data_IF_667497495126
#
_entry.id   IF_667497495126
#
_cell.length_a   1.000
_cell.length_b   1.000
_cell.length_c   1.000
_cell.angle_alpha   90.00
_cell.angle_beta   90.00
_cell.angle_gamma   90.00
#
_symmetry.space_group_name_H-M   'P 1'
#
loop_
_entity.id
_entity.type
_entity.pdbx_description
1 polymer ?
#
# COMPACT_ATOMS: atom_id res chain seq x y z
N UNK A 1 -8.54 6.54 -84.57
CA UNK A 1 -9.90 5.83 -83.75
C UNK A 1 -9.63 5.97 -82.24
N UNK A 2 -10.08 6.90 -81.50
CA UNK A 2 -10.40 7.42 -80.11
C UNK A 2 -10.34 6.01 -79.38
N UNK A 3 -9.48 5.98 -78.29
CA UNK A 3 -10.38 5.38 -76.86
C UNK A 3 -10.00 6.49 -75.59
N UNK A 4 -10.81 7.08 -75.51
CA UNK A 4 -10.21 8.03 -73.46
C UNK A 4 -10.63 6.76 -72.77
N UNK A 5 -9.73 6.64 -71.82
CA UNK A 5 -10.11 6.34 -70.62
C UNK A 5 -9.57 7.22 -69.45
N UNK A 6 -10.66 7.67 -68.64
CA UNK A 6 -10.56 8.68 -67.72
C UNK A 6 -10.47 7.93 -66.61
N UNK A 7 -8.82 7.75 -66.36
CA UNK A 7 -8.90 7.73 -64.68
C UNK A 7 -9.22 8.05 -63.49
N UNK A 8 -10.43 8.18 -62.78
CA UNK A 8 -10.71 8.55 -61.52
C UNK A 8 -9.29 8.13 -60.40
N UNK A 9 -8.91 9.53 -60.03
CA UNK A 9 -7.55 9.07 -58.80
C UNK A 9 -9.00 9.59 -57.56
N UNK A 10 -8.91 7.98 -56.59
CA UNK A 10 -9.84 7.82 -55.56
C UNK A 10 -8.69 7.96 -54.38
N UNK A 11 -8.99 9.59 -54.05
CA UNK A 11 -8.38 10.05 -52.87
C UNK A 11 -8.86 9.44 -51.09
N UNK A 12 -8.07 8.13 -50.84
CA UNK A 12 -8.19 7.77 -49.67
C UNK A 12 -7.93 8.40 -48.45
N UNK A 13 -8.10 9.18 -47.87
CA UNK A 13 -8.45 9.63 -46.46
C UNK A 13 -8.36 8.84 -45.71
N UNK A 14 -7.34 8.13 -44.83
CA UNK A 14 -7.27 6.97 -44.05
C UNK A 14 -7.69 8.16 -42.55
N UNK A 15 -8.59 8.04 -42.21
CA UNK A 15 -9.06 8.57 -40.44
C UNK A 15 -8.49 7.31 -39.80
N UNK A 16 -7.10 8.17 -39.14
CA UNK A 16 -6.40 6.90 -37.84
C UNK A 16 -7.22 7.68 -36.89
N UNK A 17 -8.34 7.27 -36.06
CA UNK A 17 -8.95 7.42 -34.94
C UNK A 17 -7.90 6.14 -33.61
N UNK A 18 -7.18 7.14 -33.61
CA UNK A 18 -6.53 7.07 -32.54
C UNK A 18 -7.51 6.68 -31.46
N UNK A 19 -7.37 5.71 -30.76
CA UNK A 19 -7.85 4.67 -29.20
C UNK A 19 -7.65 5.66 -28.51
N UNK A 20 -7.41 6.31 -27.80
CA UNK A 20 -6.72 6.64 -26.47
C UNK A 20 -7.04 5.09 -25.55
N UNK A 21 -6.24 4.70 -25.24
CA UNK A 21 -5.88 3.60 -24.10
C UNK A 21 -5.81 4.44 -22.29
N UNK A 22 -7.07 4.47 -22.04
CA UNK A 22 -7.19 5.61 -21.27
C UNK A 22 -6.42 4.42 -19.86
N UNK A 23 -4.72 4.81 -19.82
CA UNK A 23 -4.44 3.76 -18.41
C UNK A 23 -5.23 4.19 -17.43
N UNK A 24 -5.94 2.98 -16.87
CA UNK A 24 -6.74 2.88 -15.89
C UNK A 24 -5.40 2.79 -14.88
N UNK A 25 -5.85 4.34 -13.71
CA UNK A 25 -5.21 4.60 -12.62
C UNK A 25 -5.81 3.89 -11.79
N UNK A 26 -5.03 2.53 -10.91
CA UNK A 26 -5.70 1.41 -9.87
C UNK A 26 -6.07 2.45 -8.87
N UNK A 27 -7.28 2.55 -8.57
CA UNK A 27 -7.72 2.43 -7.33
C UNK A 27 -7.10 2.64 -7.10
N UNK A 28 -6.70 3.78 -5.79
CA UNK A 28 -5.99 4.16 -4.17
C UNK A 28 -7.64 3.22 -3.59
N UNK A 29 -6.90 2.31 -2.92
CA UNK A 29 -7.88 1.42 -1.72
C UNK A 29 -8.39 2.43 -1.23
N UNK A 30 -9.64 2.42 -0.59
CA UNK A 30 -10.43 3.02 0.00
C UNK A 30 -9.82 2.72 1.41
N UNK A 31 -9.23 3.79 2.19
CA UNK A 31 -9.42 3.26 3.32
C UNK A 31 -10.16 3.94 4.71
N UNK A 32 -10.23 3.57 5.79
CA UNK A 32 -11.26 3.99 6.34
C UNK A 32 -10.65 5.46 6.93
N UNK A 33 -11.55 6.51 6.59
CA UNK A 33 -11.03 7.94 6.89
C UNK A 33 -11.14 7.91 8.46
N UNK A 34 -9.94 8.15 9.23
CA UNK A 34 -10.31 8.84 10.65
C UNK A 34 -10.79 10.39 10.51
N UNK A 35 -12.38 10.63 10.18
CA UNK A 35 -13.20 11.56 10.14
C UNK A 35 -12.73 12.85 11.15
N UNK A 36 -12.20 13.80 10.78
CA UNK A 36 -11.50 14.82 11.81
C UNK A 36 -12.41 14.67 13.00
N UNK A 37 -11.39 14.16 13.84
CA UNK A 37 -12.27 14.26 15.49
C UNK A 37 -11.48 15.52 16.15
N UNK A 38 -12.35 16.48 16.50
CA UNK A 38 -11.91 17.33 16.80
C UNK A 38 -10.94 17.50 18.04
N UNK A 39 -9.60 18.04 18.28
CA UNK A 39 -9.16 17.95 19.49
C UNK A 39 -9.85 18.34 20.59
N UNK A 40 -9.70 17.20 21.45
CA UNK A 40 -11.03 17.02 23.04
C UNK A 40 -11.07 15.67 23.02
N UNK A 41 -11.84 15.18 21.80
CA UNK A 41 -12.27 13.98 22.03
C UNK A 41 -11.96 13.14 22.91
N UNK A 42 -12.24 12.33 24.17
CA UNK A 42 -12.13 11.36 25.22
C UNK A 42 -11.26 10.29 24.15
N UNK A 43 -10.21 9.51 25.09
CA UNK A 43 -9.95 8.26 24.66
C UNK A 43 -10.73 7.44 25.08
N UNK A 44 -10.70 6.20 23.78
CA UNK A 44 -11.52 5.24 24.62
C UNK A 44 -12.94 4.90 23.72
N UNK A 45 -13.00 5.63 22.69
CA UNK A 45 -14.26 5.17 21.65
C UNK A 45 -13.79 4.08 20.65
N UNK A 46 -15.14 2.91 20.70
CA UNK A 46 -15.44 1.84 20.07
C UNK A 46 -16.15 2.32 18.80
N UNK A 47 -15.25 1.78 17.80
CA UNK A 47 -15.73 2.23 16.19
C UNK A 47 -16.04 0.61 15.44
N UNK A 48 -17.42 0.58 14.86
CA UNK A 48 -17.36 -0.64 13.56
C UNK A 48 -17.09 -0.57 12.69
N UNK A 49 -16.77 -1.55 12.22
CA UNK A 49 -16.06 -1.32 10.33
C UNK A 49 -17.25 -3.08 10.05
N UNK A 50 -16.96 -3.05 8.56
CA UNK A 50 -17.36 -4.39 7.95
C UNK A 50 -16.27 -4.94 6.99
N UNK A 51 -15.27 -5.49 6.79
CA UNK A 51 -14.36 -5.83 5.69
C UNK A 51 -14.85 -7.41 4.90
N UNK A 52 -14.86 -7.55 4.21
CA UNK A 52 -15.17 -8.56 3.07
C UNK A 52 -14.12 -9.32 2.64
N UNK A 53 -13.58 -10.80 2.69
CA UNK A 53 -12.53 -11.13 2.34
C UNK A 53 -13.17 -11.53 1.01
N UNK A 54 -12.64 -11.59 -0.47
CA UNK A 54 -13.22 -11.93 -1.94
C UNK A 54 -11.74 -12.36 -2.74
N UNK A 55 -12.70 -13.50 -3.71
CA UNK A 55 -11.59 -13.44 -4.49
C UNK A 55 -11.57 -12.72 -5.63
N UNK A 56 -10.02 -12.55 -5.82
CA UNK A 56 -10.13 -11.52 -6.77
C UNK A 56 -9.13 -12.53 -8.06
N UNK A 57 -9.42 -11.67 -9.58
CA UNK A 57 -9.08 -12.13 -10.89
C UNK A 57 -7.38 -12.44 -10.45
N UNK A 58 -6.91 -13.86 -11.39
CA UNK A 58 -5.52 -14.50 -11.55
C UNK A 58 -5.29 -15.10 -9.71
N UNK A 59 -6.57 -15.79 -9.04
CA UNK A 59 -6.25 -16.38 -8.13
C UNK A 59 -5.73 -16.48 -7.31
N UNK A 60 -5.89 -14.38 -6.95
CA UNK A 60 -5.57 -13.53 -6.07
C UNK A 60 -6.78 -13.55 -4.94
N UNK A 61 -6.51 -13.03 -3.78
CA UNK A 61 -7.60 -12.20 -2.26
C UNK A 61 -7.71 -11.36 -2.08
N UNK A 62 -8.33 -10.85 -1.47
CA UNK A 62 -8.33 -8.95 -1.13
C UNK A 62 -9.07 -9.07 0.10
N UNK A 63 -8.95 -8.22 0.62
CA UNK A 63 -9.85 -7.59 2.05
C UNK A 63 -10.30 -6.12 1.47
N UNK A 64 -12.09 -5.74 1.81
CA UNK A 64 -12.44 -4.59 0.82
C UNK A 64 -13.70 -4.20 1.91
N UNK A 65 -14.04 -2.74 2.38
CA UNK A 65 -14.55 -2.49 3.18
C UNK A 65 -16.20 -2.74 2.30
N UNK A 66 -16.20 -2.70 1.28
CA UNK A 66 -17.76 -3.04 0.67
C UNK A 66 -17.41 -4.32 0.01
N UNK A 67 -18.79 -4.99 -0.51
CA UNK A 67 -18.98 -6.15 -1.36
C UNK A 67 -18.45 -5.22 -3.29
N UNK A 68 -17.70 -6.01 -3.06
CA UNK A 68 -17.26 -6.02 -5.17
C UNK A 68 -15.86 -4.94 -4.78
N UNK A 69 -15.18 -4.51 -3.85
CA UNK A 69 -14.29 -3.51 -3.44
C UNK A 69 -13.28 -4.30 -2.98
N UNK A 70 -13.08 -5.65 -2.65
CA UNK A 70 -11.54 -6.46 -2.41
C UNK A 70 -10.59 -5.52 -3.12
N UNK A 71 -9.10 -5.68 -2.33
CA UNK A 71 -8.11 -5.31 -3.31
C UNK A 71 -6.76 -5.31 -2.37
N UNK A 72 -5.78 -5.96 -3.71
CA UNK A 72 -4.60 -6.14 -2.86
C UNK A 72 -3.62 -4.67 -3.23
N UNK A 73 -2.92 -4.33 -2.00
CA UNK A 73 -3.74 -4.29 -0.49
C UNK A 73 -5.19 -4.11 -0.16
N UNK A 74 -5.32 -4.44 0.73
CA UNK A 74 -6.32 -4.39 1.67
C UNK A 74 -6.78 -2.82 1.81
N UNK A 75 -7.84 -2.44 2.18
CA UNK A 75 -7.94 -0.89 2.65
C UNK A 75 -6.89 -0.78 4.16
N UNK A 76 -6.48 0.91 4.00
CA UNK A 76 -5.74 1.57 5.31
C UNK A 76 -6.76 1.25 6.30
N UNK A 77 -6.93 0.61 7.46
CA UNK A 77 -7.81 0.83 8.68
C UNK A 77 -6.61 1.52 9.71
N UNK A 78 -7.42 2.30 10.06
CA UNK A 78 -6.73 2.78 11.02
C UNK A 78 -7.95 3.40 12.47
N UNK A 79 -7.00 3.84 13.91
CA UNK A 79 -7.48 3.87 14.96
C UNK A 79 -6.08 5.28 15.56
N UNK A 80 -7.60 5.93 16.36
CA UNK A 80 -6.58 6.89 17.60
C UNK A 80 -5.95 5.85 18.69
N UNK A 81 -4.62 6.01 19.14
CA UNK A 81 -4.16 5.70 20.05
C UNK A 81 -5.39 5.49 21.22
N UNK A 82 -5.62 4.49 22.31
CA UNK A 82 -6.55 4.24 22.99
C UNK A 82 -7.61 4.19 22.49
N UNK A 83 -8.09 3.94 20.98
CA UNK A 83 -9.30 3.65 20.54
C UNK A 83 -9.79 1.89 20.17
N UNK A 84 -10.93 1.28 20.65
CA UNK A 84 -11.45 0.35 19.94
C UNK A 84 -11.91 0.30 18.56
N UNK A 85 -11.32 -0.60 17.92
CA UNK A 85 -11.75 -1.68 16.61
C UNK A 85 -12.23 -3.10 16.76
N UNK A 86 -13.63 -2.52 16.25
CA UNK A 86 -14.70 -4.21 15.92
C UNK A 86 -14.49 -4.33 14.36
N UNK A 87 -13.90 -5.70 14.18
CA UNK A 87 -14.19 -6.14 12.54
C UNK A 87 -15.03 -7.39 12.32
N UNK A 88 -15.94 -6.72 11.50
CA UNK A 88 -16.97 -8.00 11.31
C UNK A 88 -16.62 -8.37 9.67
N UNK A 89 -15.56 -9.43 9.86
CA UNK A 89 -14.62 -10.01 8.74
C UNK A 89 -15.94 -11.02 8.12
N UNK A 90 -16.53 -10.70 7.20
CA UNK A 90 -17.40 -11.38 6.46
C UNK A 90 -16.48 -12.26 5.19
N UNK A 91 -16.16 -13.36 5.38
CA UNK A 91 -15.86 -14.45 4.69
C UNK A 91 -17.08 -14.80 3.37
N UNK A 92 -15.96 -13.97 2.05
CA UNK A 92 -16.81 -14.21 0.83
C UNK A 92 -16.30 -15.31 -0.33
N UNK A 93 -15.37 -15.92 0.54
CA UNK A 93 -14.89 -16.94 -0.69
C UNK A 93 -15.14 -18.35 -0.19
N UNK A 94 -14.32 -19.31 -1.07
CA UNK A 94 -14.15 -20.72 -1.06
C UNK A 94 -13.25 -21.51 0.28
N UNK A 95 -12.47 -20.27 1.39
CA UNK A 95 -11.05 -20.89 1.77
C UNK A 95 -11.45 -20.54 2.91
N UNK A 96 -11.22 -21.40 4.17
CA UNK A 96 -10.95 -20.46 5.49
C UNK A 96 -9.84 -19.28 5.28
N UNK A 97 -10.05 -18.31 6.46
CA UNK A 97 -9.31 -17.36 6.62
C UNK A 97 -9.70 -16.83 7.56
N UNK A 98 -8.52 -15.63 7.86
CA UNK A 98 -8.96 -14.98 9.01
C UNK A 98 -8.54 -13.34 9.09
N UNK A 99 -8.52 -12.54 9.60
CA UNK A 99 -7.59 -11.36 10.16
C UNK A 99 -6.88 -11.15 11.48
N UNK A 100 -5.82 -11.12 11.49
CA UNK A 100 -4.56 -11.13 12.19
C UNK A 100 -4.22 -9.86 12.47
N UNK A 101 -3.98 -9.03 13.46
CA UNK A 101 -3.35 -7.39 13.77
C UNK A 101 -1.63 -7.41 14.37
N UNK A 102 -1.13 -6.95 14.04
CA UNK A 102 0.23 -6.03 14.61
C UNK A 102 -0.09 -5.01 15.17
N UNK A 103 0.70 -4.70 16.20
CA UNK A 103 1.36 -3.72 16.95
C UNK A 103 -0.25 -3.20 17.87
N UNK A 104 -1.50 -4.01 18.35
CA UNK A 104 -2.24 -3.76 19.14
C UNK A 104 -2.61 -4.81 20.27
N UNK A 105 -3.89 -4.76 21.18
CA UNK A 105 -3.82 -5.57 22.04
C UNK A 105 -5.12 -6.01 21.40
N UNK A 106 -5.34 -7.14 21.48
CA UNK A 106 -6.99 -8.05 21.02
C UNK A 106 -6.52 -9.76 22.15
N UNK A 107 -8.19 -10.07 22.62
CA UNK A 107 -7.55 -11.71 23.47
C UNK A 107 -7.51 -12.67 22.16
N UNK A 108 -7.52 -13.77 22.56
CA UNK A 108 -7.33 -15.03 21.71
C UNK A 108 -8.49 -15.45 21.14
N UNK A 109 -9.92 -15.24 21.14
CA UNK A 109 -10.78 -14.89 20.05
C UNK A 109 -10.58 -13.80 19.34
N UNK A 110 -10.27 -13.09 19.04
CA UNK A 110 -9.24 -11.83 18.14
C UNK A 110 -8.27 -12.29 17.78
N UNK A 111 -7.48 -13.17 17.99
CA UNK A 111 -6.54 -13.70 17.14
C UNK A 111 -6.02 -14.10 15.83
N UNK A 112 -7.38 -13.87 15.17
CA UNK A 112 -7.42 -14.81 13.83
C UNK A 112 -6.24 -15.62 13.38
N UNK A 113 -5.97 -16.47 14.15
CA UNK A 113 -4.90 -17.72 13.89
C UNK A 113 -5.79 -19.42 14.20
N UNK A 114 -5.32 -20.36 13.68
CA UNK A 114 -5.97 -21.19 14.17
C UNK A 114 -5.98 -21.90 15.16
N UNK A 115 -4.61 -21.77 15.80
CA UNK A 115 -4.57 -22.55 17.51
C UNK A 115 -5.36 -21.57 18.44
N UNK A 116 -5.90 -20.57 17.91
CA UNK A 116 -7.27 -20.74 18.68
C UNK A 116 -8.53 -20.37 18.53
N UNK A 117 -8.74 -21.43 17.25
CA UNK A 117 -9.96 -21.58 16.06
C UNK A 117 -10.62 -20.12 15.76
N UNK A 118 -10.09 -18.79 15.92
CA UNK A 118 -10.14 -17.75 15.77
C UNK A 118 -10.09 -17.32 14.17
N UNK A 119 -10.91 -18.10 13.35
CA UNK A 119 -10.70 -18.27 11.91
C UNK A 119 -12.22 -18.01 11.56
N UNK A 120 -12.69 -18.05 10.10
CA UNK A 120 -13.46 -17.84 9.16
C UNK A 120 -13.38 -19.14 8.52
N UNK A 121 -14.86 -19.79 8.36
CA UNK A 121 -14.86 -20.61 7.42
C UNK A 121 -15.83 -20.43 6.02
N UNK A 122 -15.60 -20.68 5.23
CA UNK A 122 -16.42 -20.64 3.62
C UNK A 122 -17.45 -19.66 4.18
N UNK A 123 -17.77 -18.41 3.64
CA UNK A 123 -19.29 -18.13 4.02
C UNK A 123 -19.82 -17.68 5.36
N UNK A 124 -18.81 -17.64 6.37
CA UNK A 124 -18.70 -17.27 7.68
C UNK A 124 -18.41 -15.94 8.20
N UNK A 125 -19.35 -15.03 9.23
CA UNK A 125 -19.21 -13.69 9.57
C UNK A 125 -18.14 -14.25 11.15
N UNK A 126 -17.21 -13.10 10.92
CA UNK A 126 -16.91 -13.14 12.90
C UNK A 126 -16.47 -11.78 13.26
N UNK A 127 -16.44 -11.35 14.55
CA UNK A 127 -16.00 -10.03 15.07
C UNK A 127 -14.73 -10.32 15.26
N UNK A 128 -13.74 -9.52 15.36
CA UNK A 128 -12.41 -9.02 15.93
C UNK A 128 -12.68 -8.05 16.41
N UNK A 129 -11.90 -7.62 17.95
CA UNK A 129 -11.94 -6.63 18.64
C UNK A 129 -10.59 -6.31 18.99
N UNK A 130 -9.77 -5.39 18.22
CA UNK A 130 -8.59 -4.53 18.47
C UNK A 130 -8.52 -3.51 18.76
N UNK A 131 -7.77 -3.44 20.17
CA UNK A 131 -7.48 -2.20 21.10
C UNK A 131 -6.19 -1.94 20.82
N UNK A 132 -6.55 -0.26 21.02
CA UNK A 132 -4.89 0.13 21.17
C UNK A 132 -4.84 0.95 22.54
N UNK A 133 -3.38 1.12 22.78
CA UNK A 133 -3.39 2.02 24.03
C UNK A 133 -2.23 2.38 24.15
N UNK A 134 -2.42 3.69 25.03
CA UNK A 134 -1.25 4.96 25.31
C UNK A 134 -0.06 4.01 25.44
N UNK A 135 0.95 4.76 25.92
CA UNK A 135 2.04 4.03 26.65
C UNK A 135 1.46 4.47 28.15
N UNK A 136 1.83 3.45 28.99
CA UNK A 136 1.20 3.59 30.35
C UNK A 136 2.61 3.05 31.19
N UNK A 137 2.28 4.22 32.65
CA UNK A 137 3.68 3.61 33.35
C UNK A 137 2.98 1.85 34.02
N UNK A 138 4.38 1.13 34.41
CA UNK A 138 4.45 -0.05 34.55
C UNK A 138 5.47 0.16 36.53
N UNK A 139 5.32 -0.83 36.94
CA UNK A 139 5.80 -1.37 38.25
C UNK A 139 7.10 -1.50 37.90
N UNK A 140 7.98 -0.55 38.88
CA UNK A 140 9.50 -0.84 38.56
C UNK A 140 10.51 0.40 37.79
N UNK A 141 9.45 1.39 37.54
CA UNK A 141 10.17 2.50 36.45
C UNK A 141 10.17 1.58 35.23
N UNK A 142 9.54 0.61 34.50
CA UNK A 142 9.13 0.44 33.50
C UNK A 142 7.54 1.10 32.78
N UNK A 143 7.89 0.97 31.64
CA UNK A 143 6.52 1.26 31.12
C UNK A 143 6.19 0.37 29.70
N UNK A 144 4.85 0.00 29.73
CA UNK A 144 4.26 -0.83 28.49
C UNK A 144 4.36 0.22 27.30
N UNK A 145 4.50 -0.49 25.87
CA UNK A 145 4.60 1.04 25.37
C UNK A 145 3.17 0.96 24.37
N UNK A 146 3.06 1.99 23.80
CA UNK A 146 1.45 2.65 23.14
C UNK A 146 1.73 1.68 22.36
N UNK A 147 0.66 1.63 21.49
CA UNK A 147 0.44 1.53 19.95
C UNK A 147 0.71 1.90 18.99
N UNK A 148 1.23 3.90 19.35
CA UNK A 148 1.00 4.27 17.98
C UNK A 148 2.17 3.92 17.29
N UNK A 149 1.75 3.77 15.78
CA UNK A 149 2.82 3.44 14.62
C UNK A 149 2.59 3.03 13.41
N UNK A 150 2.80 2.04 12.92
CA UNK A 150 2.47 2.04 10.99
C UNK A 150 3.02 0.30 11.10
N UNK A 151 1.87 -0.03 11.46
CA UNK A 151 1.51 -1.63 11.73
C UNK A 151 0.59 -2.15 10.34
N UNK A 152 0.38 -3.23 10.40
CA UNK A 152 -0.51 -4.46 9.37
C UNK A 152 -0.98 -5.37 9.91
N UNK A 153 -2.10 -5.59 8.94
CA UNK A 153 -3.02 -7.21 9.53
C UNK A 153 -2.63 -8.30 7.94
N UNK A 154 -3.11 -9.04 8.10
CA UNK A 154 -2.91 -10.25 7.53
C UNK A 154 -3.70 -11.30 7.69
N UNK A 155 -4.24 -12.64 6.69
CA UNK A 155 -4.73 -13.88 7.13
C UNK A 155 -3.38 -14.74 7.66
N UNK A 156 -4.39 -15.01 8.85
CA UNK A 156 -3.27 -16.20 9.59
C UNK A 156 -3.79 -17.31 9.47
N UNK A 157 -4.88 -18.09 8.32
CA UNK A 157 -5.44 -19.28 8.26
C UNK A 157 -5.41 -19.93 7.08
N UNK A 158 -5.34 -19.37 5.63
CA UNK A 158 -5.59 -19.96 4.45
C UNK A 158 -4.12 -20.45 4.40
N UNK A 159 -4.43 -22.33 3.89
CA UNK A 159 -3.01 -22.95 3.22
C UNK A 159 -2.45 -23.93 4.72
N UNK A 160 -2.03 -22.36 5.79
CA UNK A 160 -1.34 -23.29 7.00
C UNK A 160 -1.78 -22.61 8.08
N UNK A 161 -1.16 -23.17 9.20
CA UNK A 161 -1.43 -22.20 10.45
C UNK A 161 -1.10 -20.96 10.60
N UNK A 162 -0.08 -20.27 9.37
CA UNK A 162 0.48 -19.26 9.64
C UNK A 162 0.32 -18.26 8.23
N UNK A 163 -1.07 -18.83 7.77
CA UNK A 163 -1.99 -18.16 6.70
C UNK A 163 -0.94 -17.97 5.43
N UNK A 164 0.03 -18.67 5.38
CA UNK A 164 1.22 -18.76 4.32
C UNK A 164 0.71 -18.53 2.78
N UNK A 165 -0.64 -19.09 2.47
CA UNK A 165 -1.40 -19.56 1.12
C UNK A 165 -2.36 -17.88 0.86
N UNK A 166 -2.84 -17.50 2.15
CA UNK A 166 -3.35 -16.42 2.02
C UNK A 166 -2.51 -14.93 1.86
N UNK A 167 -1.53 -14.80 2.41
CA UNK A 167 -0.32 -13.54 2.48
C UNK A 167 -0.10 -14.20 1.14
N UNK A 168 0.68 -14.69 0.42
CA UNK A 168 1.09 -14.97 -0.83
C UNK A 168 -0.22 -14.48 -1.81
N UNK A 169 -1.38 -14.53 -1.17
CA UNK A 169 -2.42 -14.51 -2.43
C UNK A 169 -3.11 -12.97 -2.27
N UNK A 170 -2.54 -12.21 -1.19
CA UNK A 170 -2.95 -11.02 -0.97
C UNK A 170 -3.73 -10.68 0.15
N UNK A 171 -4.08 -11.63 0.83
CA UNK A 171 -4.97 -11.18 2.04
C UNK A 171 -4.05 -10.31 3.13
N UNK A 172 -3.42 -9.14 2.97
CA UNK A 172 -3.12 -8.23 4.08
C UNK A 172 -3.26 -6.88 3.71
N UNK A 173 -2.92 -5.87 4.41
CA UNK A 173 -3.17 -4.65 4.96
C UNK A 173 -2.33 -3.47 5.54
N UNK A 174 -2.86 -2.64 5.85
CA UNK A 174 -2.01 -1.58 6.59
C UNK A 174 -2.93 -1.21 7.89
N UNK A 175 -2.27 -1.42 8.64
CA UNK A 175 -2.78 -0.82 9.94
C UNK A 175 -2.03 0.35 10.87
N UNK A 176 -3.02 1.61 10.99
CA UNK A 176 -2.30 2.77 11.56
C UNK A 176 -2.67 3.17 12.72
N UNK A 177 -2.25 3.09 13.98
CA UNK A 177 -2.14 3.77 15.10
C UNK A 177 -1.65 4.69 15.06
N UNK A 178 -2.68 6.03 15.27
CA UNK A 178 -1.91 7.62 15.59
C UNK A 178 -2.17 8.24 16.81
N UNK A 179 -0.72 9.12 17.15
CA UNK A 179 -1.63 9.85 18.00
C UNK A 179 -2.01 10.92 17.85
N UNK A 180 -2.98 11.65 19.21
CA UNK A 180 -3.58 12.71 19.22
C UNK A 180 -2.24 13.63 18.92
N UNK A 181 -2.79 14.86 17.86
CA UNK A 181 -1.83 15.82 17.35
C UNK A 181 -0.77 15.51 15.84
N UNK A 182 -0.98 14.09 15.53
CA UNK A 182 -0.42 13.80 14.52
C UNK A 182 -0.69 14.79 13.49
N UNK A 183 -0.35 14.80 12.19
CA UNK A 183 -0.33 15.45 11.45
C UNK A 183 -1.03 14.36 10.10
N UNK A 184 -2.07 14.58 9.97
CA UNK A 184 -2.47 13.48 9.21
C UNK A 184 -2.01 14.14 7.20
N UNK A 185 -2.39 12.93 6.34
CA UNK A 185 -1.43 13.11 5.48
C UNK A 185 -2.53 13.15 4.57
N UNK A 186 -2.58 13.99 3.52
CA UNK A 186 -3.93 14.62 1.84
C UNK A 186 -3.84 13.06 1.28
N UNK A 187 -2.23 12.19 1.23
CA UNK A 187 -2.94 11.32 0.33
C UNK A 187 -1.72 9.62 1.19
N UNK A 188 -2.34 8.62 0.95
CA UNK A 188 -1.70 7.16 1.67
C UNK A 188 -0.74 6.21 0.73
N UNK A 189 -0.29 5.95 0.57
CA UNK A 189 0.64 4.85 -0.44
C UNK A 189 0.61 3.62 0.38
N UNK A 190 0.20 2.38 0.09
CA UNK A 190 0.53 1.42 0.92
C UNK A 190 1.76 0.66 -0.23
N UNK A 191 2.95 0.10 0.16
CA UNK A 191 3.80 -0.52 -0.53
C UNK A 191 3.88 -2.03 -0.15
N UNK A 192 3.77 -2.90 -0.36
CA UNK A 192 3.76 -4.26 0.37
C UNK A 192 5.00 -5.07 -0.15
N UNK A 193 5.85 -5.38 0.18
CA UNK A 193 6.95 -6.19 -0.47
C UNK A 193 6.86 -7.37 -0.06
N UNK A 194 6.26 -8.59 -0.83
CA UNK A 194 6.12 -9.98 -0.43
C UNK A 194 6.72 -10.68 -1.41
N UNK A 195 7.80 -11.49 -1.02
CA UNK A 195 8.83 -11.52 -1.71
C UNK A 195 9.16 -10.94 -2.95
N UNK A 196 9.33 -11.67 -4.16
CA UNK A 196 9.16 -10.81 -5.51
C UNK A 196 8.63 -9.63 -6.25
N UNK A 197 7.84 -9.41 -5.20
CA UNK A 197 6.70 -8.46 -5.77
C UNK A 197 6.53 -7.48 -4.80
N UNK A 198 5.77 -6.32 -5.76
CA UNK A 198 5.50 -5.34 -5.01
C UNK A 198 3.78 -5.13 -5.23
N UNK A 199 2.99 -5.22 -4.14
CA UNK A 199 1.41 -5.27 -3.82
C UNK A 199 1.32 -6.72 -4.61
N UNK A 200 1.35 -7.96 -4.87
CA UNK A 200 1.50 -8.69 -6.18
C UNK A 200 1.62 -8.62 -7.17
N UNK A 201 2.80 -7.65 -7.85
CA UNK A 201 2.96 -7.20 -9.08
C UNK A 201 4.33 -7.00 -9.35
N UNK A 202 4.87 -7.65 -10.33
CA UNK A 202 6.16 -6.44 -11.00
C UNK A 202 6.02 -5.48 -11.83
N UNK A 203 7.27 -4.65 -11.90
CA UNK A 203 7.53 -3.91 -12.76
C UNK A 203 6.92 -4.78 -14.12
N UNK A 204 6.50 -4.12 -15.32
CA UNK A 204 6.09 -2.17 -15.26
C UNK A 204 4.29 -2.70 -14.15
N UNK A 205 3.78 -3.11 -14.28
CA UNK A 205 2.80 -3.13 -13.35
C UNK A 205 2.34 -2.66 -12.31
N UNK A 206 3.21 -2.57 -11.38
CA UNK A 206 3.67 -1.93 -10.49
C UNK A 206 2.93 -0.50 -10.01
N UNK A 207 1.92 -0.60 -8.81
CA UNK A 207 1.55 0.62 -8.19
C UNK A 207 2.29 1.92 -8.95
N UNK A 208 1.60 2.96 -9.92
CA UNK A 208 2.33 4.26 -10.12
C UNK A 208 1.72 5.14 -8.56
N UNK A 209 2.58 5.97 -8.06
CA UNK A 209 1.25 6.68 -6.89
C UNK A 209 1.43 7.50 -7.18
N UNK A 210 0.34 9.12 -7.08
CA UNK A 210 0.51 10.27 -7.64
C UNK A 210 0.36 11.24 -6.56
N UNK A 211 1.06 12.70 -6.03
CA UNK A 211 1.03 13.38 -5.53
C UNK A 211 0.71 14.78 -6.33
N UNK A 212 0.30 15.83 -6.21
CA UNK A 212 0.84 17.40 -6.58
C UNK A 212 1.76 17.65 -5.67
N UNK A 213 2.72 18.75 -6.41
CA UNK A 213 3.59 19.54 -5.54
C UNK A 213 3.38 20.23 -4.76
N UNK A 214 3.89 20.16 -3.50
CA UNK A 214 3.67 20.08 -1.84
C UNK A 214 2.88 19.64 -0.89
N UNK A 215 2.18 18.70 -1.99
CA UNK A 215 1.24 17.65 -0.92
C UNK A 215 1.66 16.55 -0.33
N UNK A 216 1.15 17.04 1.50
CA UNK A 216 1.68 15.58 2.25
C UNK A 216 1.37 14.04 1.90
N UNK A 217 1.94 13.72 1.57
CA UNK A 217 1.96 12.47 1.41
C UNK A 217 2.02 11.29 2.48
N UNK A 218 1.97 10.04 2.88
CA UNK A 218 2.38 9.30 3.72
C UNK A 218 2.72 8.07 2.87
N UNK A 219 3.75 7.15 3.34
CA UNK A 219 4.15 5.83 2.46
C UNK A 219 3.98 4.81 4.24
N UNK A 220 3.37 3.94 3.43
CA UNK A 220 3.37 2.67 4.48
C UNK A 220 4.26 1.70 4.21
N UNK A 221 5.06 0.86 4.37
CA UNK A 221 5.54 -0.05 3.78
C UNK A 221 5.46 -1.37 4.66
N UNK A 222 5.55 -2.43 4.37
CA UNK A 222 5.48 -3.55 4.24
C UNK A 222 5.59 -4.97 3.98
N UNK A 223 6.64 -5.65 4.95
CA UNK A 223 7.63 -6.71 4.44
C UNK A 223 6.61 -8.23 5.04
N UNK A 224 6.52 -9.11 3.44
CA UNK A 224 6.01 -10.35 3.78
C UNK A 224 6.81 -11.14 3.11
N UNK A 225 6.60 -12.30 3.07
CA UNK A 225 6.94 -13.39 2.01
C UNK A 225 8.57 -14.29 3.16
N UNK A 226 9.26 -14.55 2.73
CA UNK A 226 10.11 -15.14 2.80
C UNK A 226 11.86 -14.50 2.39
N UNK A 227 11.66 -13.49 2.11
CA UNK A 227 12.93 -12.37 2.13
C UNK A 227 13.44 -10.61 2.28
N UNK A 228 14.47 -10.82 2.92
CA UNK A 228 14.24 -9.12 3.12
C UNK A 228 14.36 -8.24 2.34
N UNK A 229 13.82 -7.11 2.42
CA UNK A 229 13.82 -6.02 1.46
C UNK A 229 14.79 -4.73 1.94
N UNK A 230 14.48 -3.72 0.94
CA UNK A 230 15.09 -1.98 2.11
C UNK A 230 14.47 -1.26 0.86
N UNK A 231 13.37 -0.78 1.20
CA UNK A 231 12.44 0.50 0.45
C UNK A 231 13.59 1.32 1.03
N UNK A 232 13.51 2.14 -1.08
CA UNK A 232 14.03 3.35 -1.32
C UNK A 232 13.01 4.23 -1.94
N UNK A 233 13.17 5.21 -1.62
CA UNK A 233 12.34 6.50 -2.44
C UNK A 233 13.56 7.51 -2.94
N UNK A 234 13.26 7.59 -3.93
CA UNK A 234 14.38 8.56 -5.20
C UNK A 234 14.05 9.65 -4.56
N UNK A 235 14.71 10.81 -4.68
CA UNK A 235 14.87 11.82 -4.08
C UNK A 235 14.15 12.67 -3.03
N UNK A 236 13.67 11.80 -2.03
CA UNK A 236 12.65 11.64 -0.96
C UNK A 236 13.21 11.30 0.11
N UNK A 237 13.88 12.35 1.56
CA UNK A 237 14.04 12.04 2.45
C UNK A 237 13.11 12.40 3.92
N UNK A 238 13.61 11.11 4.57
CA UNK A 238 12.90 11.68 5.95
C UNK A 238 13.03 11.12 7.17
N UNK A 239 12.71 11.70 8.44
CA UNK A 239 13.28 11.08 9.77
C UNK A 239 13.01 9.58 9.98
N UNK A 240 13.96 8.75 10.74
CA UNK A 240 13.91 7.74 11.06
C UNK A 240 13.38 7.92 12.10
N UNK A 241 12.35 7.90 12.31
CA UNK A 241 11.32 7.97 13.80
C UNK A 241 9.55 7.80 13.34
N UNK A 242 8.77 7.86 14.38
CA UNK A 242 8.02 7.49 14.05
C UNK A 242 6.72 7.81 12.73
N UNK A 243 6.77 9.48 12.29
CA UNK A 243 5.92 10.00 11.69
C UNK A 243 6.79 10.16 10.22
N UNK A 244 8.45 10.16 10.39
CA UNK A 244 9.18 10.83 9.24
C UNK A 244 8.94 11.87 9.21
N UNK A 245 8.76 12.75 10.38
CA UNK A 245 8.90 14.30 10.44
C UNK A 245 9.85 14.39 11.56
N UNK A 246 10.92 15.78 10.99
CA UNK A 246 11.42 15.98 11.99
C UNK A 246 10.65 17.50 12.82
N UNK A 247 10.56 17.26 14.01
CA UNK A 247 10.49 18.20 15.27
C UNK A 247 10.67 19.25 15.05
N UNK A 248 12.06 19.82 14.69
CA UNK A 248 12.42 20.87 14.78
C UNK A 248 13.86 21.06 14.19
N UNK A 249 14.87 21.73 13.98
CA UNK A 249 16.10 21.34 13.85
C UNK A 249 17.04 20.74 14.56
N UNK A 250 16.69 20.53 15.94
CA UNK A 250 17.54 19.69 17.27
C UNK A 250 16.61 18.27 17.00
N UNK A 251 15.91 18.16 16.35
CA UNK A 251 15.32 16.66 15.94
C UNK A 251 16.77 15.36 16.38
N UNK A 252 16.64 15.00 16.81
CA UNK A 252 17.95 13.53 16.82
C UNK A 252 17.54 12.61 15.86
N UNK A 253 16.58 12.72 15.45
CA UNK A 253 15.84 11.41 14.27
C UNK A 253 17.10 11.44 13.21
N UNK A 254 18.05 10.57 12.52
CA UNK A 254 18.76 10.27 11.19
C UNK A 254 17.36 10.51 10.59
N UNK A 255 18.33 11.59 9.03
CA UNK A 255 17.21 11.52 7.92
C UNK A 255 17.82 10.60 6.95
N UNK A 256 17.04 9.63 6.65
CA UNK A 256 17.65 8.37 5.43
C UNK A 256 16.29 8.81 4.56
N UNK A 257 16.89 8.24 3.55
CA UNK A 257 15.91 7.39 1.91
C UNK A 257 15.95 6.18 1.93
N UNK A 258 16.89 5.46 2.58
CA UNK A 258 16.34 3.83 2.54
C UNK A 258 16.18 3.48 4.12
N UNK A 259 15.21 2.61 4.07
CA UNK A 259 15.17 1.61 4.94
C UNK A 259 14.84 0.21 4.72
N UNK A 260 15.42 -0.67 6.01
CA UNK A 260 15.20 -1.80 6.05
C UNK A 260 14.23 -2.42 6.28
N UNK A 261 13.77 -3.43 5.23
CA UNK A 261 12.05 -4.06 5.58
C UNK A 261 12.17 -5.21 5.99
N UNK A 262 12.11 -6.27 6.48
CA UNK A 262 12.22 -7.74 6.85
C UNK A 262 10.70 -8.34 6.71
N UNK A 263 10.55 -9.66 6.24
CA UNK A 263 9.16 -10.23 6.88
C UNK A 263 8.49 -9.94 8.22
N UNK A 264 7.01 -9.67 7.87
CA UNK A 264 6.68 -9.26 9.38
C UNK A 264 7.11 -8.00 9.54
N UNK A 265 8.43 -7.34 9.40
CA UNK A 265 7.91 -5.92 9.68
C UNK A 265 7.14 -4.70 8.84
N UNK A 266 6.78 -3.31 9.42
CA UNK A 266 6.02 -2.30 8.95
C UNK A 266 7.06 -0.97 9.28
N UNK A 267 6.81 -0.36 8.37
CA UNK A 267 7.11 1.33 8.82
C UNK A 267 6.17 2.62 7.92
N UNK A 268 6.27 3.74 8.60
CA UNK A 268 5.65 4.60 7.79
C UNK A 268 6.32 5.76 7.98
N UNK A 269 6.12 6.80 6.58
CA UNK A 269 6.61 8.18 7.06
C UNK A 269 6.01 8.73 6.19
N UNK A 270 6.02 10.28 6.10
CA UNK A 270 5.57 11.39 5.64
C UNK A 270 6.37 12.57 5.05
N UNK A 271 6.21 13.00 3.52
CA UNK A 271 7.06 13.43 2.85
C UNK A 271 6.05 14.87 2.35
N UNK A 272 6.91 15.80 2.11
CA UNK A 272 6.09 16.89 0.98
C UNK A 272 6.59 16.53 -0.18
N UNK A 273 5.23 16.11 -1.04
CA UNK A 273 5.65 15.55 -2.51
C UNK A 273 6.30 16.84 -3.27
N UNK A 274 7.86 16.16 -3.89
CA UNK A 274 8.41 16.98 -4.54
C UNK A 274 9.25 17.94 -3.96
N UNK A 275 9.21 18.29 -2.43
CA UNK A 275 9.79 19.50 -1.42
C UNK A 275 11.52 19.46 -1.39
N UNK A 276 11.77 20.24 -2.41
CA UNK A 276 13.16 20.72 -2.81
C UNK A 276 13.78 20.39 -4.12
N UNK A 277 12.94 18.92 -4.42
CA UNK A 277 13.62 18.55 -6.18
C UNK A 277 12.59 18.76 -7.08
N UNK A 278 11.49 19.07 -7.25
CA UNK A 278 10.14 19.44 -8.02
C UNK A 278 9.40 18.66 -8.51
N UNK A 279 8.65 18.38 -9.22
CA UNK A 279 7.49 17.86 -9.93
C UNK A 279 8.35 16.77 -10.77
N UNK A 280 8.09 15.93 -11.36
CA UNK A 280 8.49 14.60 -12.23
C UNK A 280 8.21 13.47 -11.65
N UNK A 281 8.43 12.47 -12.33
CA UNK A 281 8.83 10.76 -12.11
C UNK A 281 9.67 10.41 -11.40
N UNK A 282 9.15 10.09 -9.92
CA UNK A 282 10.77 9.31 -9.46
C UNK A 282 10.10 7.82 -9.01
N UNK A 283 11.02 7.19 -8.62
CA UNK A 283 11.24 5.85 -8.47
C UNK A 283 10.99 5.29 -7.59
N UNK A 284 10.34 4.44 -6.47
CA UNK A 284 10.59 4.09 -5.31
C UNK A 284 10.87 2.29 -5.76
N UNK A 285 11.73 1.62 -5.24
CA UNK A 285 11.75 0.26 -5.84
C UNK A 285 12.71 -0.24 -4.26
N UNK A 286 12.75 -2.03 -3.80
CA UNK A 286 13.51 -2.65 -3.17
C UNK A 286 15.24 -2.34 -3.68
N UNK A 287 16.08 -2.02 -3.05
CA UNK A 287 17.51 -1.30 -2.77
C UNK A 287 18.30 -2.81 -2.72
N UNK A 288 17.72 -3.95 -2.51
CA UNK A 288 18.73 -5.38 -3.08
C UNK A 288 18.56 -5.06 -4.56
N UNK A 289 19.80 -5.01 -4.87
CA UNK A 289 19.70 -4.81 -5.97
C UNK A 289 19.51 -5.93 -7.55
N UNK A 290 19.85 -7.23 -6.85
CA UNK A 290 18.46 -8.50 -7.87
C UNK A 290 17.05 -8.23 -7.97
N UNK A 291 16.40 -7.71 -6.67
CA UNK A 291 15.67 -7.47 -6.31
C UNK A 291 14.82 -6.56 -7.17
N UNK A 292 15.57 -5.17 -7.54
CA UNK A 292 15.18 -4.23 -8.46
C UNK A 292 15.23 -4.30 -9.55
N UNK A 293 16.44 -4.95 -10.20
CA UNK A 293 16.44 -5.65 -11.89
C UNK A 293 15.26 -6.74 -11.64
N UNK A 294 14.94 -7.67 -10.53
CA UNK A 294 13.82 -8.37 -11.00
C UNK A 294 12.31 -8.37 -11.07
N UNK A 295 12.51 -6.74 -10.65
CA UNK A 295 11.13 -5.90 -11.15
C UNK A 295 10.43 -5.43 -9.97
N UNK A 296 11.25 -5.67 -8.79
CA UNK A 296 10.90 -4.73 -7.63
C UNK A 296 10.87 -3.24 -7.83
N UNK A 297 10.31 -2.60 -8.56
CA UNK A 297 10.20 -1.52 -8.49
C UNK A 297 9.12 -0.41 -9.19
N UNK A 298 8.67 0.68 -8.96
CA UNK A 298 7.72 1.43 -9.63
C UNK A 298 7.41 2.85 -9.10
N UNK A 299 6.55 3.48 -9.40
CA UNK A 299 6.26 5.09 -9.66
C UNK A 299 6.04 5.65 -8.98
N UNK A 300 6.61 7.04 -8.68
CA UNK A 300 5.64 8.11 -7.95
C UNK A 300 6.06 9.43 -8.74
N UNK A 301 5.00 9.72 -9.47
CA UNK A 301 4.54 11.05 -10.28
C UNK A 301 4.30 12.08 -9.35
N UNK A 302 5.22 12.83 -9.00
CA UNK A 302 4.76 14.38 -9.01
C UNK A 302 4.65 15.50 -9.60
N UNK A 303 3.23 15.47 -10.01
CA UNK A 303 2.66 16.49 -10.80
C UNK A 303 2.84 17.93 -10.26
N UNK A 304 2.68 18.95 -11.55
CA UNK A 304 2.61 20.13 -11.29
C UNK A 304 1.82 20.60 -9.70
N UNK A 305 2.03 21.54 -9.20
CA UNK A 305 1.06 22.28 -7.88
C UNK A 305 -0.27 22.57 -8.19
N UNK A 306 -0.84 22.84 -9.18
CA UNK A 306 -1.76 22.62 -10.44
C UNK A 306 -2.45 21.24 -10.91
N UNK A 307 -2.04 20.35 -10.71
CA UNK A 307 -2.03 19.44 -11.31
C UNK A 307 -1.82 18.67 -12.71
N UNK A 308 -0.82 19.71 -13.08
CA UNK A 308 -0.91 19.62 -14.75
C UNK A 308 0.04 18.42 -14.78
N UNK A 309 0.46 17.59 -15.90
CA UNK A 309 1.99 16.75 -15.96
C UNK A 309 3.10 17.59 -16.13
N UNK A 310 4.31 17.30 -15.32
CA UNK A 310 5.00 17.99 -15.75
C UNK A 310 6.18 17.39 -17.12
N UNK A 311 6.86 18.45 -16.99
CA UNK A 311 7.37 18.09 -18.95
C UNK A 311 8.66 16.94 -18.93
N UNK A 312 8.56 16.07 -19.38
CA UNK A 312 9.25 14.76 -19.60
C UNK A 312 8.80 13.51 -18.87
N UNK A 313 7.58 13.60 -18.68
CA UNK A 313 6.64 13.26 -17.41
C UNK A 313 6.65 11.54 -18.10
N UNK A 314 5.42 11.84 -19.31
CA UNK A 314 4.84 11.33 -19.59
C UNK A 314 5.88 10.47 -20.81
N UNK A 315 7.23 10.99 -21.22
CA UNK A 315 8.19 10.16 -21.63
C UNK A 315 8.79 9.23 -20.81
N UNK A 316 9.50 9.67 -19.19
CA UNK A 316 9.68 8.56 -18.35
C UNK A 316 9.05 7.73 -18.09
N UNK A 317 7.63 7.77 -17.40
CA UNK A 317 6.84 7.08 -17.77
C UNK A 317 6.67 5.87 -19.05
N UNK A 318 6.60 5.96 -19.90
CA UNK A 318 6.58 5.37 -21.22
C UNK A 318 8.26 4.61 -21.60
N UNK A 319 8.82 5.23 -21.14
CA UNK A 319 10.43 4.36 -20.52
C UNK A 319 10.09 3.18 -20.04
N UNK A 320 10.01 3.39 -18.29
CA UNK A 320 9.34 2.65 -17.50
C UNK A 320 9.10 1.09 -18.21
N UNK A 321 7.65 1.92 -18.41
CA UNK A 321 7.02 0.56 -19.45
C UNK A 321 8.08 -0.18 -20.40
N UNK A 322 8.58 0.32 -21.38
CA UNK A 322 9.41 -0.18 -22.26
C UNK A 322 10.63 -0.97 -21.71
N UNK A 323 11.03 -0.30 -20.80
CA UNK A 323 12.16 -1.56 -20.14
C UNK A 323 11.83 -2.42 -19.61
N UNK A 324 11.43 -2.97 -18.69
CA UNK A 324 10.27 -4.05 -18.56
C UNK A 324 10.64 -5.06 -19.56
N UNK A 325 9.54 -4.92 -21.27
CA UNK A 325 10.01 -5.87 -21.70
C UNK A 325 10.99 -6.43 -22.32
N UNK A 326 11.94 -6.00 -21.89
CA UNK A 326 13.27 -6.05 -22.39
C UNK A 326 14.20 -6.98 -21.16
N UNK A 327 13.44 -6.99 -20.14
CA UNK A 327 15.13 -7.32 -19.11
C UNK A 327 14.11 -8.81 -18.87
N UNK A 328 13.32 -9.34 -18.87
CA UNK A 328 12.68 -10.58 -19.18
C UNK A 328 13.05 -11.06 -20.52
N UNK A 329 13.81 -10.84 -21.54
CA UNK A 329 14.47 -11.75 -22.60
C UNK A 329 15.93 -11.94 -22.17
N UNK A 330 16.66 -11.27 -21.17
CA UNK A 330 18.28 -11.51 -20.91
C UNK A 330 18.40 -12.26 -19.96
N UNK A 331 17.59 -12.40 -19.29
CA UNK A 331 17.61 -13.24 -17.44
C UNK A 331 17.54 -14.70 -17.71
N UNK A 332 17.18 -14.99 -18.89
CA UNK A 332 17.94 -16.58 -19.03
C UNK A 332 18.90 -17.04 -19.70
N UNK A 333 19.96 -16.98 -19.77
CA UNK A 333 21.35 -17.08 -20.26
C UNK A 333 21.82 -16.64 -19.62
N UNK A 334 22.20 -16.98 -18.12
CA UNK A 334 23.50 -17.22 -16.98
C UNK A 334 23.17 -18.45 -16.40
#
# INVERSE_FOLDING_TARGET
MDDNVVTRAVSRRSVLTAGAAGLAVPAVAAGVSLAGRPAGATAGATRGITVYAEALPGGLYGYGLAPGQASVPGPVLQMWEGDTLEITLVNRTDQRLSIHPHGVDYSTDSDGSPLNASFNGPGETRTYVWRSREMVAAEGRRFLPGSAGYWHYHDHAMGTDHGTAGIAKGLYGALIVRRRGDALPEKQFTVVFNDMLINNKNAPNTPMFEANLGQRVEWIAIGHGGTFHTFHLHAHRWADNRTGLLEGPADPSAVIDTKDLNPGGSFGFQVLAGAGVGPGVWMYHCHVQFHSDGGMAGLFLVRNADGSMPPGAEEAIHRFHGHAHSAHHEGVRR
#
